data_IF_553250479412
#
_entry.id   IF_553250479412
#
_cell.length_a   1.000
_cell.length_b   1.000
_cell.length_c   1.000
_cell.angle_alpha   90.00
_cell.angle_beta   90.00
_cell.angle_gamma   90.00
#
_symmetry.space_group_name_H-M   'P 1'
#
loop_
_entity.id
_entity.type
_entity.pdbx_description
1 polymer ?
#
# COMPACT_ATOMS: atom_id res chain seq x y z
N UNK A 1 7.20 -19.23 -27.82
CA UNK A 1 7.90 -18.16 -26.17
C UNK A 1 7.80 -18.86 -25.11
N UNK A 2 9.14 -18.97 -24.90
CA UNK A 2 9.33 -19.89 -23.68
C UNK A 2 8.46 -19.82 -22.49
N UNK A 3 8.34 -20.76 -21.88
CA UNK A 3 6.77 -20.19 -20.63
C UNK A 3 7.68 -19.54 -19.42
N UNK A 4 6.72 -18.97 -18.50
CA UNK A 4 7.86 -18.92 -17.35
C UNK A 4 9.13 -19.61 -16.72
N UNK A 5 8.19 -20.73 -16.42
CA UNK A 5 9.31 -21.95 -15.79
C UNK A 5 10.17 -22.41 -16.64
N UNK A 6 10.28 -22.62 -17.69
CA UNK A 6 11.35 -23.27 -18.90
C UNK A 6 12.37 -21.88 -18.44
N UNK A 7 11.97 -20.68 -18.50
CA UNK A 7 13.10 -19.49 -18.31
C UNK A 7 13.93 -19.74 -17.13
N UNK A 8 13.23 -19.98 -16.40
CA UNK A 8 13.89 -19.98 -14.81
C UNK A 8 14.60 -21.10 -14.39
N UNK A 9 13.95 -22.56 -15.04
CA UNK A 9 15.14 -23.59 -15.07
C UNK A 9 15.98 -23.44 -15.99
N UNK A 10 15.93 -23.17 -17.20
CA UNK A 10 17.00 -22.54 -18.14
C UNK A 10 18.12 -22.13 -16.85
N UNK A 11 17.72 -20.74 -16.43
CA UNK A 11 18.27 -20.15 -15.92
C UNK A 11 19.31 -20.45 -14.36
N UNK A 12 18.71 -21.56 -13.80
CA UNK A 12 18.52 -22.47 -12.78
C UNK A 12 19.94 -23.50 -13.24
N UNK A 13 19.87 -24.05 -14.50
CA UNK A 13 20.96 -24.92 -14.87
C UNK A 13 22.22 -24.28 -15.47
N UNK A 14 21.93 -22.85 -15.81
CA UNK A 14 23.11 -22.51 -16.38
C UNK A 14 24.06 -22.05 -15.42
N UNK A 15 23.49 -21.68 -14.01
CA UNK A 15 24.31 -21.82 -12.22
C UNK A 15 24.93 -23.15 -12.13
N UNK A 16 26.43 -22.91 -11.61
CA UNK A 16 26.92 -23.67 -11.34
C UNK A 16 26.26 -24.30 -10.02
N UNK A 17 26.20 -25.73 -9.82
CA UNK A 17 25.79 -25.76 -8.05
C UNK A 17 26.40 -26.24 -7.26
N UNK A 18 25.98 -25.59 -5.87
CA UNK A 18 24.60 -25.76 -5.52
C UNK A 18 23.77 -24.49 -4.92
N UNK A 19 23.04 -24.67 -5.27
CA UNK A 19 21.85 -23.94 -5.05
C UNK A 19 21.09 -24.09 -3.63
N UNK A 20 21.15 -23.51 -3.00
CA UNK A 20 19.99 -23.31 -1.46
C UNK A 20 18.48 -23.11 -2.06
N UNK A 21 17.50 -23.76 -1.48
CA UNK A 21 15.92 -23.53 -1.71
C UNK A 21 15.52 -22.04 -1.89
N UNK A 22 16.38 -20.89 -0.55
CA UNK A 22 16.15 -19.63 -0.33
C UNK A 22 16.68 -18.81 -1.28
N UNK A 23 17.86 -19.44 -1.74
CA UNK A 23 18.17 -18.65 -3.16
C UNK A 23 17.65 -19.03 -4.52
N UNK A 24 17.06 -20.29 -4.63
CA UNK A 24 15.97 -20.61 -5.86
C UNK A 24 15.12 -19.52 -5.69
N UNK A 25 14.33 -19.41 -4.10
CA UNK A 25 13.32 -18.37 -4.18
C UNK A 25 13.55 -16.83 -4.24
N UNK A 26 14.74 -16.61 -3.99
CA UNK A 26 15.07 -14.80 -4.25
C UNK A 26 15.26 -15.01 -5.88
N UNK A 27 15.62 -15.95 -6.86
CA UNK A 27 15.98 -15.68 -8.12
C UNK A 27 14.61 -15.93 -8.83
N UNK A 28 13.28 -16.53 -8.30
CA UNK A 28 12.05 -16.56 -8.73
C UNK A 28 11.29 -15.41 -8.64
N UNK A 29 11.86 -14.58 -7.43
CA UNK A 29 11.23 -13.34 -7.28
C UNK A 29 11.41 -12.39 -7.87
N UNK A 30 12.54 -12.10 -8.33
CA UNK A 30 13.65 -11.53 -9.36
C UNK A 30 12.90 -11.35 -10.87
N UNK A 31 12.59 -12.94 -10.73
CA UNK A 31 11.96 -13.33 -12.31
C UNK A 31 10.88 -12.70 -12.34
N UNK A 32 10.29 -12.59 -11.64
CA UNK A 32 8.21 -12.33 -11.38
C UNK A 32 8.51 -10.88 -11.61
N UNK A 33 9.42 -10.09 -10.13
CA UNK A 33 9.29 -8.84 -10.37
C UNK A 33 9.48 -7.92 -11.60
N UNK A 34 10.78 -8.26 -11.62
CA UNK A 34 11.25 -7.91 -13.36
C UNK A 34 11.16 -7.79 -14.24
N UNK A 35 10.80 -9.51 -14.90
CA UNK A 35 10.34 -9.56 -16.47
C UNK A 35 9.13 -9.92 -16.34
N UNK A 36 8.61 -10.77 -15.73
CA UNK A 36 7.19 -11.01 -15.51
C UNK A 36 6.01 -10.18 -15.47
N UNK A 37 6.12 -8.98 -14.24
CA UNK A 37 5.19 -7.89 -14.04
C UNK A 37 5.24 -6.83 -15.11
N UNK A 38 6.52 -6.74 -15.60
CA UNK A 38 7.02 -5.21 -16.59
C UNK A 38 6.72 -5.74 -18.17
N UNK A 39 6.83 -7.16 -18.70
CA UNK A 39 6.99 -7.35 -20.14
C UNK A 39 5.37 -7.24 -20.42
N UNK A 40 5.11 -6.79 -21.35
CA UNK A 40 4.11 -6.45 -22.45
C UNK A 40 3.72 -7.58 -22.66
N UNK A 41 2.38 -7.87 -22.09
CA UNK A 41 1.65 -9.22 -22.42
C UNK A 41 1.14 -9.49 -23.93
N UNK A 42 1.13 -10.10 -24.75
CA UNK A 42 0.59 -10.19 -26.35
C UNK A 42 -0.42 -10.53 -26.59
N UNK A 43 -1.47 -10.72 -25.66
CA UNK A 43 -2.78 -10.70 -25.77
C UNK A 43 -3.54 -9.53 -25.31
N UNK A 44 -2.86 -8.81 -24.51
CA UNK A 44 -3.60 -7.43 -23.26
C UNK A 44 -2.96 -6.36 -24.20
N UNK A 45 -1.95 -6.77 -24.27
CA UNK A 45 -1.10 -5.46 -25.48
C UNK A 45 -0.34 -4.36 -24.33
N UNK A 46 -0.89 -4.58 -22.70
CA UNK A 46 -0.24 -4.36 -21.47
C UNK A 46 0.73 -4.76 -20.79
N UNK A 47 1.35 -4.07 -19.70
CA UNK A 47 2.17 -5.10 -18.64
C UNK A 47 0.66 -5.33 -17.82
N UNK A 48 1.41 -6.73 -17.34
CA UNK A 48 0.34 -7.13 -16.29
C UNK A 48 0.54 -6.10 -14.71
N UNK A 49 1.87 -5.69 -14.59
CA UNK A 49 1.90 -4.60 -13.19
C UNK A 49 0.78 -3.66 -13.57
N UNK A 50 1.03 -3.14 -15.15
CA UNK A 50 0.10 -1.64 -15.10
C UNK A 50 -1.54 -1.87 -15.14
N UNK A 51 -1.88 -3.33 -15.91
CA UNK A 51 -3.47 -3.28 -15.97
C UNK A 51 -3.78 -3.73 -14.51
N UNK A 52 -2.89 -4.43 -13.39
CA UNK A 52 -3.24 -4.40 -12.41
C UNK A 52 -3.68 -2.92 -11.82
N UNK A 53 -2.64 -1.94 -12.07
CA UNK A 53 -3.12 -1.17 -11.33
C UNK A 53 -3.70 -0.10 -12.56
N UNK A 54 -4.25 -0.38 -12.80
CA UNK A 54 -5.52 0.59 -14.05
C UNK A 54 -6.97 0.14 -13.14
N UNK A 55 -6.91 -1.38 -12.77
CA UNK A 55 -8.30 -1.63 -11.85
C UNK A 55 -8.59 -0.66 -10.99
N UNK A 56 -9.92 -0.09 -10.68
CA UNK A 56 -9.93 0.79 -9.30
C UNK A 56 -9.63 0.04 -7.48
N UNK A 57 -9.30 0.72 -7.22
CA UNK A 57 -8.58 0.16 -5.47
C UNK A 57 -9.83 -0.18 -4.74
N UNK A 58 -10.91 0.19 -4.95
CA UNK A 58 -11.90 -0.43 -4.08
C UNK A 58 -12.11 -2.00 -4.64
N UNK A 59 -12.20 -2.19 -5.63
CA UNK A 59 -12.11 -3.71 -5.58
C UNK A 59 -10.49 -4.29 -5.79
N UNK A 60 -9.54 -3.63 -5.33
CA UNK A 60 -8.90 -4.86 -4.85
C UNK A 60 -8.95 -5.12 -3.50
N UNK A 61 -8.61 -6.51 -3.13
CA UNK A 61 -8.29 -7.23 -1.95
C UNK A 61 -6.98 -7.23 -1.97
N UNK A 62 -6.69 -5.95 -0.78
CA UNK A 62 -5.63 -6.16 -0.11
C UNK A 62 -5.37 -7.47 0.74
N UNK A 63 -5.06 -8.32 1.25
CA UNK A 63 -4.62 -9.85 2.64
C UNK A 63 -3.49 -9.01 3.26
N UNK A 64 -2.93 -8.80 4.23
CA UNK A 64 -1.94 -9.05 4.60
C UNK A 64 -1.49 -10.01 4.79
N UNK A 65 0.41 -10.12 4.29
CA UNK A 65 0.94 -11.29 4.02
C UNK A 65 0.94 -12.36 5.72
N UNK A 66 0.84 -11.46 6.47
CA UNK A 66 0.98 -12.11 7.16
C UNK A 66 -0.29 -12.99 8.06
N UNK A 67 -1.65 -12.40 6.86
CA UNK A 67 -3.02 -13.44 7.83
C UNK A 67 -2.75 -14.28 6.82
N UNK A 68 -2.32 -14.19 5.28
CA UNK A 68 -2.56 -15.31 4.77
C UNK A 68 -1.87 -16.28 5.34
N UNK A 69 -0.55 -16.44 5.81
CA UNK A 69 0.40 -17.11 5.71
C UNK A 69 -0.41 -17.96 7.53
N UNK A 70 -0.87 -18.11 7.81
CA UNK A 70 -1.76 -18.19 9.05
C UNK A 70 -3.09 -18.89 8.51
N UNK A 71 -3.16 -19.09 7.58
CA UNK A 71 -4.46 -19.37 6.68
C UNK A 71 -3.95 -21.04 6.41
N UNK A 72 -2.93 -21.22 5.80
CA UNK A 72 -1.95 -22.42 5.23
C UNK A 72 -1.02 -22.93 6.46
N UNK A 73 -1.50 -22.53 7.65
CA UNK A 73 -0.85 -23.26 8.88
C UNK A 73 -1.83 -24.76 8.95
N UNK A 74 -0.52 -25.64 9.39
CA UNK A 74 -0.99 -27.00 9.74
C UNK A 74 -2.09 -26.91 11.01
N UNK A 75 -3.37 -27.12 11.08
CA UNK A 75 -4.37 -27.08 12.27
C UNK A 75 -4.55 -28.29 12.79
N UNK A 76 -4.23 -28.35 14.12
CA UNK A 76 -4.70 -29.46 15.13
C UNK A 76 -5.72 -29.11 16.30
N UNK A 77 -6.42 -30.06 16.99
CA UNK A 77 -7.35 -29.96 18.10
C UNK A 77 -6.79 -30.49 19.38
N UNK A 78 -6.84 -29.48 20.40
CA UNK A 78 -6.34 -29.95 21.29
C UNK A 78 -6.84 -29.18 22.78
N UNK A 79 -6.81 -29.95 24.29
CA UNK A 79 -7.52 -29.34 25.08
C UNK A 79 -6.69 -28.60 26.14
N UNK A 80 -6.96 -27.46 26.46
CA UNK A 80 -6.44 -26.50 27.39
C UNK A 80 -6.37 -26.72 28.61
N UNK A 81 -5.14 -27.36 29.63
CA UNK A 81 -4.96 -27.61 30.71
C UNK A 81 -5.80 -26.59 31.57
N UNK A 82 -5.45 -27.29 33.16
CA UNK A 82 -6.53 -26.04 34.03
C UNK A 82 -5.25 -24.69 34.52
N UNK A 83 -4.16 -25.18 34.07
CA UNK A 83 -2.98 -24.02 34.38
C UNK A 83 -2.55 -23.46 32.89
N UNK A 84 -3.96 -23.49 32.03
CA UNK A 84 -3.64 -22.69 30.58
C UNK A 84 -2.28 -23.61 29.91
N UNK A 85 -1.70 -24.49 30.21
CA UNK A 85 -0.87 -24.97 29.32
C UNK A 85 -1.96 -26.08 28.05
N UNK A 86 -1.34 -25.88 26.83
CA UNK A 86 -1.35 -26.45 25.88
C UNK A 86 -0.63 -27.86 25.62
N UNK A 87 -0.56 -29.47 25.78
CA UNK A 87 0.20 -29.74 25.29
C UNK A 87 0.39 -30.55 23.97
N UNK A 88 1.49 -30.16 23.20
CA UNK A 88 1.66 -30.93 21.52
C UNK A 88 2.90 -31.14 21.24
N UNK A 89 2.93 -32.39 20.34
CA UNK A 89 3.97 -32.76 20.08
C UNK A 89 5.51 -33.01 21.48
N UNK A 90 4.74 -33.51 22.82
CA UNK A 90 5.33 -33.64 23.61
C UNK A 90 6.09 -31.98 24.30
N UNK A 91 5.97 -31.78 23.89
CA UNK A 91 6.47 -29.80 24.19
C UNK A 91 4.82 -29.15 24.87
N UNK A 92 5.05 -27.80 25.61
CA UNK A 92 3.65 -27.58 26.33
C UNK A 92 4.13 -26.02 25.48
N UNK A 93 2.89 -25.31 25.82
CA UNK A 93 2.88 -24.05 25.07
C UNK A 93 2.07 -23.54 26.53
N UNK A 94 2.23 -22.03 26.72
CA UNK A 94 1.54 -21.10 27.73
C UNK A 94 0.44 -20.54 26.67
N UNK A 95 -0.52 -20.30 27.26
CA UNK A 95 -1.98 -19.75 26.41
C UNK A 95 -1.96 -18.14 27.41
N UNK A 96 -1.75 -17.24 26.82
CA UNK A 96 -2.02 -16.16 27.03
C UNK A 96 -3.56 -15.39 28.08
N UNK A 97 -4.57 -16.28 27.33
CA UNK A 97 -6.07 -16.09 28.07
C UNK A 97 -6.46 -17.36 28.67
N UNK A 98 -7.05 -16.35 29.95
CA UNK A 98 -7.28 -17.62 30.96
C UNK A 98 -8.77 -18.24 30.75
N UNK A 99 -9.54 -17.56 29.86
CA UNK A 99 -10.75 -18.16 29.25
C UNK A 99 -10.80 -19.36 28.25
N UNK A 100 -9.28 -19.69 27.93
CA UNK A 100 -9.42 -20.58 27.24
C UNK A 100 -9.12 -21.95 28.12
N UNK A 101 -9.48 -22.38 29.49
CA UNK A 101 -8.97 -22.96 30.24
C UNK A 101 -10.23 -24.26 30.20
N UNK A 102 -10.10 -25.50 30.30
CA UNK A 102 -10.39 -26.52 30.12
C UNK A 102 -11.13 -26.64 28.55
N UNK A 103 -11.00 -25.50 27.91
CA UNK A 103 -11.68 -25.52 26.65
C UNK A 103 -10.83 -26.30 25.39
N UNK A 104 -11.78 -27.06 24.18
CA UNK A 104 -10.91 -27.37 23.19
C UNK A 104 -10.40 -26.09 21.94
N UNK A 105 -9.62 -26.38 21.67
CA UNK A 105 -8.95 -24.77 21.14
C UNK A 105 -8.11 -25.62 19.78
N UNK A 106 -8.40 -25.29 18.79
CA UNK A 106 -7.51 -25.19 17.55
C UNK A 106 -6.16 -24.74 17.31
N UNK A 107 -4.94 -25.11 17.67
CA UNK A 107 -3.91 -24.83 16.98
C UNK A 107 -3.82 -24.76 15.83
N UNK A 108 -2.98 -23.69 15.07
CA UNK A 108 -2.31 -23.57 13.78
C UNK A 108 -0.81 -23.49 14.56
N UNK A 109 0.15 -24.23 13.79
CA UNK A 109 1.69 -24.47 14.18
C UNK A 109 2.78 -24.11 12.94
N UNK A 110 3.56 -23.77 13.01
CA UNK A 110 4.28 -23.76 11.86
C UNK A 110 5.56 -24.94 12.14
N UNK A 111 6.09 -25.58 10.82
CA UNK A 111 6.78 -26.36 10.98
C UNK A 111 8.43 -25.91 11.20
N UNK A 112 8.46 -24.82 10.46
CA UNK A 112 10.43 -24.54 10.84
C UNK A 112 10.14 -23.84 11.84
N UNK A 113 9.04 -23.24 12.67
CA UNK A 113 9.53 -22.15 13.94
C UNK A 113 8.43 -23.10 15.43
N UNK A 114 8.99 -23.46 15.70
CA UNK A 114 8.19 -24.54 16.68
C UNK A 114 8.59 -23.89 18.19
N UNK A 115 9.06 -22.74 18.65
CA UNK A 115 8.85 -21.67 19.72
C UNK A 115 7.53 -21.17 19.12
N UNK A 116 6.31 -21.14 18.79
CA UNK A 116 5.18 -20.58 18.72
C UNK A 116 4.11 -21.21 18.57
N UNK A 117 2.90 -20.88 18.83
CA UNK A 117 1.51 -21.50 18.43
C UNK A 117 0.68 -20.76 17.98
N UNK A 118 -0.06 -20.46 17.02
CA UNK A 118 -1.19 -19.96 17.04
C UNK A 118 -3.08 -19.59 17.20
N UNK A 119 -3.36 -19.70 18.73
CA UNK A 119 -4.42 -20.43 19.35
C UNK A 119 -5.82 -19.68 18.68
N UNK A 120 -6.63 -20.81 17.99
CA UNK A 120 -8.36 -20.15 17.73
C UNK A 120 -9.34 -20.81 18.48
N UNK A 121 -10.02 -20.62 18.69
CA UNK A 121 -12.03 -20.85 18.95
C UNK A 121 -12.64 -20.15 18.43
N UNK A 122 -13.22 -21.60 18.31
CA UNK A 122 -14.82 -20.97 17.36
C UNK A 122 -14.80 -19.85 16.39
N UNK A 123 -13.40 -20.39 15.65
CA UNK A 123 -12.78 -19.48 14.41
C UNK A 123 -12.54 -18.13 14.69
N UNK A 124 -12.02 -17.55 15.86
CA UNK A 124 -11.63 -16.47 16.61
C UNK A 124 -10.18 -16.73 16.80
N UNK A 125 -9.52 -16.03 16.43
CA UNK A 125 -7.80 -15.91 17.02
C UNK A 125 -7.80 -15.71 18.40
N UNK A 126 -7.18 -16.10 19.19
CA UNK A 126 -7.38 -15.34 20.61
C UNK A 126 -5.52 -14.96 20.82
N UNK A 127 -4.82 -15.53 19.68
CA UNK A 127 -3.10 -14.74 20.16
C UNK A 127 -2.85 -16.26 20.05
N UNK A 128 -0.98 -15.69 20.11
CA UNK A 128 0.13 -16.38 20.41
C UNK A 128 0.23 -17.35 21.55
N UNK A 129 0.44 -18.36 21.48
CA UNK A 129 1.07 -19.29 22.79
C UNK A 129 2.69 -19.64 23.04
N UNK A 130 3.42 -19.14 23.57
CA UNK A 130 4.76 -19.54 23.00
C UNK A 130 5.28 -20.89 24.29
N UNK A 131 6.50 -21.73 23.82
CA UNK A 131 7.10 -22.95 24.19
C UNK A 131 6.97 -22.79 25.72
N UNK A 132 6.38 -23.29 26.85
CA UNK A 132 6.99 -23.08 28.00
C UNK A 132 7.94 -24.16 28.05
N UNK A 133 8.84 -23.52 28.85
CA UNK A 133 10.44 -23.92 29.35
C UNK A 133 10.10 -23.90 30.95
N UNK A 134 10.15 -24.95 31.61
CA UNK A 134 9.87 -25.20 32.98
C UNK A 134 11.07 -24.62 33.80
N UNK A 135 12.40 -24.52 33.23
CA UNK A 135 13.55 -23.88 33.77
C UNK A 135 13.74 -22.87 33.21
N UNK A 136 12.70 -21.68 33.96
CA UNK A 136 13.42 -20.39 34.32
C UNK A 136 12.13 -19.48 34.99
N UNK A 137 12.59 -19.76 36.31
CA UNK A 137 11.66 -18.54 37.22
C UNK A 137 12.44 -17.34 37.12
N UNK A 138 12.05 -16.09 37.26
CA UNK A 138 12.03 -14.71 37.30
C UNK A 138 13.85 -14.53 37.14
N UNK A 139 14.12 -14.92 38.49
CA UNK A 139 15.56 -14.94 38.05
C UNK A 139 16.88 -15.02 37.85
N UNK A 140 16.70 -15.97 36.91
CA UNK A 140 17.92 -16.53 35.82
C UNK A 140 17.41 -15.86 34.60
N UNK A 141 16.26 -14.99 34.49
CA UNK A 141 16.27 -13.75 32.67
C UNK A 141 16.61 -13.06 33.35
N UNK A 142 16.99 -12.16 34.43
CA UNK A 142 17.31 -10.99 35.21
C UNK A 142 19.01 -11.19 35.33
N UNK A 143 19.54 -12.75 35.59
CA UNK A 143 21.02 -13.08 35.73
C UNK A 143 21.73 -12.98 34.31
N UNK A 144 20.85 -13.32 33.27
CA UNK A 144 20.88 -13.37 31.74
C UNK A 144 21.35 -12.48 31.18
N UNK A 145 20.31 -11.16 31.74
CA UNK A 145 19.94 -10.00 30.85
C UNK A 145 21.20 -9.26 31.77
N UNK A 146 21.60 -9.20 32.65
CA UNK A 146 23.20 -8.82 33.31
C UNK A 146 24.10 -9.11 32.83
N UNK A 147 24.38 -10.65 32.25
CA UNK A 147 25.42 -10.96 31.35
C UNK A 147 26.17 -10.62 30.45
N UNK A 148 24.79 -10.58 29.38
CA UNK A 148 25.26 -9.61 28.05
C UNK A 148 25.85 -8.30 28.43
N UNK A 149 27.22 -8.49 27.83
CA UNK A 149 28.11 -7.63 27.70
C UNK A 149 27.55 -7.25 26.37
N UNK A 150 27.34 -5.78 25.82
CA UNK A 150 27.40 -5.48 24.54
C UNK A 150 28.63 -5.64 23.78
N UNK A 151 28.22 -6.35 22.47
CA UNK A 151 28.84 -7.25 21.51
C UNK A 151 30.01 -5.44 21.54
N UNK A 152 31.09 -5.55 21.39
CA UNK A 152 31.31 -4.54 20.09
C UNK A 152 31.10 -4.33 18.80
N UNK A 153 30.64 -3.24 18.61
CA UNK A 153 30.04 -3.12 17.32
C UNK A 153 30.89 -3.70 16.21
N UNK A 154 30.25 -4.49 15.37
CA UNK A 154 30.88 -5.34 13.97
C UNK A 154 31.03 -4.12 13.63
N UNK A 155 32.33 -4.16 13.40
CA UNK A 155 33.23 -2.88 12.28
C UNK A 155 32.13 -3.89 10.68
N UNK A 156 31.77 -3.22 10.25
CA UNK A 156 31.31 -3.17 9.18
C UNK A 156 32.19 -4.01 8.19
N UNK A 157 32.32 -5.42 7.28
CA UNK A 157 33.49 -6.09 6.55
C UNK A 157 34.22 -4.97 5.94
N UNK A 158 34.96 -4.63 5.15
CA UNK A 158 35.47 -3.73 4.66
C UNK A 158 35.24 -4.04 3.28
N UNK A 159 34.86 -2.79 2.81
CA UNK A 159 34.16 -2.87 1.14
C UNK A 159 35.24 -3.69 0.45
N UNK A 160 34.29 -4.82 -0.16
CA UNK A 160 34.42 -4.99 -1.23
C UNK A 160 35.40 -4.06 -2.08
N UNK A 161 36.57 -4.69 -3.20
CA UNK A 161 37.10 -3.80 -3.71
C UNK A 161 36.28 -3.90 -5.05
N UNK A 162 36.71 -3.10 -6.16
CA UNK A 162 35.69 -3.28 -7.36
C UNK A 162 35.89 -4.38 -8.09
N UNK A 163 35.94 -5.19 -7.68
CA UNK A 163 35.69 -6.43 -8.82
C UNK A 163 34.58 -6.62 -9.45
N UNK A 164 34.21 -6.48 -10.25
CA UNK A 164 33.14 -6.31 -10.80
C UNK A 164 32.83 -8.04 -11.52
N UNK A 165 32.21 -8.44 -11.02
CA UNK A 165 32.10 -10.21 -11.57
C UNK A 165 31.17 -10.33 -12.90
N UNK A 166 31.75 -11.48 -13.76
CA UNK A 166 31.04 -11.75 -15.36
C UNK A 166 29.39 -11.39 -15.00
N UNK A 167 28.70 -10.75 -14.79
CA UNK A 167 26.93 -10.90 -14.70
C UNK A 167 26.54 -11.84 -15.53
N UNK A 168 26.04 -12.51 -15.34
CA UNK A 168 24.43 -13.74 -15.82
C UNK A 168 23.59 -12.05 -15.80
N UNK A 169 22.57 -11.74 -16.34
CA UNK A 169 21.11 -11.27 -16.68
C UNK A 169 20.60 -11.31 -15.25
N UNK A 170 20.53 -12.34 -14.36
CA UNK A 170 19.69 -12.43 -13.29
C UNK A 170 20.44 -11.69 -12.17
N UNK A 171 21.71 -11.54 -11.63
CA UNK A 171 22.75 -11.55 -11.11
C UNK A 171 22.46 -9.74 -11.16
N UNK A 172 22.74 -9.24 -12.16
CA UNK A 172 22.26 -7.38 -12.65
C UNK A 172 20.45 -7.24 -12.23
N UNK A 173 19.99 -8.10 -12.79
CA UNK A 173 18.66 -7.78 -11.93
C UNK A 173 18.56 -8.01 -10.17
N UNK A 174 19.32 -8.97 -9.70
CA UNK A 174 19.67 -8.75 -8.25
C UNK A 174 19.96 -7.77 -7.36
N UNK A 175 21.12 -7.34 -8.21
CA UNK A 175 21.93 -6.26 -7.43
C UNK A 175 20.87 -5.21 -7.64
N UNK A 176 20.35 -4.71 -8.93
CA UNK A 176 19.73 -3.04 -9.14
C UNK A 176 18.38 -3.34 -8.19
N UNK A 177 17.67 -4.93 -7.62
CA UNK A 177 16.58 -5.11 -7.03
C UNK A 177 17.10 -4.19 -5.42
N UNK A 178 18.49 -5.03 -4.87
CA UNK A 178 18.79 -4.83 -3.70
C UNK A 178 19.66 -3.25 -3.48
N UNK A 179 19.84 -2.62 -4.89
CA UNK A 179 19.50 -1.23 -4.54
C UNK A 179 18.63 -0.32 -4.66
N UNK A 180 17.88 -0.35 -5.40
CA UNK A 180 16.02 -0.14 -5.15
C UNK A 180 15.46 -0.43 -3.45
N UNK A 181 15.56 -1.61 -3.36
CA UNK A 181 15.11 -1.86 -1.65
C UNK A 181 16.13 -1.03 -0.49
N UNK A 182 17.49 -0.64 -1.08
CA UNK A 182 18.35 0.34 0.10
C UNK A 182 18.60 2.06 -0.73
N UNK A 183 17.92 2.04 -1.37
CA UNK A 183 17.41 3.35 -1.98
C UNK A 183 16.36 3.90 -1.38
N UNK A 184 15.46 2.95 -1.37
CA UNK A 184 13.66 2.66 -0.87
C UNK A 184 14.46 2.99 0.65
N UNK A 185 14.63 4.48 1.52
CA UNK A 185 15.09 4.83 3.00
C UNK A 185 13.67 4.30 3.50
N UNK A 186 13.53 3.46 4.81
CA UNK A 186 12.39 2.92 4.69
C UNK A 186 12.41 4.00 5.94
N UNK A 187 12.93 4.91 6.86
CA UNK A 187 12.31 5.82 7.17
C UNK A 187 11.53 7.20 6.38
N UNK A 188 12.30 7.60 5.35
CA UNK A 188 11.26 8.35 4.72
C UNK A 188 10.30 7.52 3.84
N UNK A 189 9.86 7.09 3.70
CA UNK A 189 9.09 6.14 3.52
C UNK A 189 7.94 6.00 4.75
N UNK A 190 8.31 6.13 5.74
CA UNK A 190 7.84 6.10 7.43
C UNK A 190 6.98 7.50 7.51
N UNK A 191 8.45 8.85 7.12
CA UNK A 191 7.84 10.05 7.56
C UNK A 191 7.11 10.76 6.36
N UNK A 192 6.69 9.85 5.25
CA UNK A 192 6.09 10.71 4.07
C UNK A 192 4.31 10.04 4.53
N UNK A 193 4.30 8.57 5.29
CA UNK A 193 2.95 8.31 5.76
C UNK A 193 2.55 9.00 6.41
N UNK A 194 3.50 9.28 7.47
CA UNK A 194 2.88 10.05 9.17
C UNK A 194 2.55 11.39 8.54
N UNK A 195 3.50 12.02 7.66
CA UNK A 195 2.75 13.32 7.52
C UNK A 195 1.49 12.95 6.40
N UNK A 196 1.29 12.22 5.88
CA UNK A 196 0.11 11.91 5.39
C UNK A 196 -1.25 11.01 6.22
N UNK A 197 -0.92 10.77 7.03
CA UNK A 197 -1.80 10.21 7.75
C UNK A 197 -2.10 11.92 9.22
N UNK A 198 -0.78 12.79 9.01
CA UNK A 198 -1.55 13.84 9.84
C UNK A 198 -2.04 14.71 8.79
N UNK A 199 -2.13 14.98 7.66
CA UNK A 199 -2.63 15.76 6.85
C UNK A 199 -4.44 15.32 6.42
N UNK A 200 -4.39 14.08 6.49
CA UNK A 200 -5.68 13.31 6.54
C UNK A 200 -6.38 13.38 8.03
N UNK A 201 -5.64 13.70 9.17
CA UNK A 201 -6.36 13.27 10.61
C UNK A 201 -6.77 15.04 10.72
N UNK A 202 -5.59 16.16 10.11
CA UNK A 202 -6.35 17.53 10.03
C UNK A 202 -7.56 17.80 9.12
N UNK A 203 -7.62 17.29 7.95
CA UNK A 203 -8.47 17.02 7.21
C UNK A 203 -10.02 16.93 7.59
N UNK A 204 -9.72 15.87 8.55
CA UNK A 204 -10.81 15.19 8.93
C UNK A 204 -11.09 15.66 10.70
N UNK A 205 -10.45 17.00 10.74
CA UNK A 205 -11.01 17.78 12.23
C UNK A 205 -11.84 18.92 11.53
N UNK A 206 -13.52 18.83 10.98
CA UNK A 206 -14.19 19.53 11.30
C UNK A 206 -14.66 19.22 12.78
N UNK A 207 -14.74 20.79 13.61
CA UNK A 207 -15.31 21.24 14.78
C UNK A 207 -15.47 20.18 15.81
N UNK A 208 -14.70 20.77 16.75
CA UNK A 208 -14.65 19.72 18.02
C UNK A 208 -15.11 21.79 19.04
N UNK A 209 -16.14 22.27 18.93
CA UNK A 209 -16.25 23.23 19.68
C UNK A 209 -16.38 22.66 21.29
N UNK A 210 -15.90 23.85 21.92
CA UNK A 210 -15.73 23.34 23.67
C UNK A 210 -17.23 23.59 24.12
N UNK A 211 -17.87 22.57 25.42
CA UNK A 211 -18.96 22.94 25.86
C UNK A 211 -19.43 24.18 26.32
N UNK A 212 -20.24 24.82 25.46
CA UNK A 212 -21.11 25.86 26.68
C UNK A 212 -22.36 25.20 27.21
N UNK A 213 -22.71 25.78 28.08
CA UNK A 213 -23.60 25.44 29.09
C UNK A 213 -24.62 26.45 28.69
N UNK A 214 -26.19 26.01 28.53
CA UNK A 214 -27.42 26.62 28.56
C UNK A 214 -28.23 26.47 27.20
N UNK A 215 -29.46 25.64 27.40
CA UNK A 215 -30.07 25.75 26.88
C UNK A 215 -31.59 26.77 27.03
N UNK A 216 -32.40 27.06 26.36
CA UNK A 216 -33.54 26.35 25.31
C UNK A 216 -33.86 27.43 24.30
N UNK A 217 -34.33 26.74 23.25
CA UNK A 217 -35.52 26.98 22.78
C UNK A 217 -35.45 26.29 21.74
N UNK A 218 -36.88 24.93 20.81
CA UNK A 218 -37.53 25.14 19.25
C UNK A 218 -37.36 24.15 18.84
N UNK A 219 -37.96 23.22 19.25
CA UNK A 219 -38.63 22.66 17.76
C UNK A 219 -37.68 21.41 16.43
N UNK A 220 -38.56 20.53 16.88
CA UNK A 220 -37.73 19.30 15.65
C UNK A 220 -38.97 19.63 14.16
N UNK A 221 -38.63 19.87 13.29
CA UNK A 221 -38.49 18.67 12.50
C UNK A 221 -37.98 18.55 11.27
N UNK A 222 -37.35 16.78 11.35
CA UNK A 222 -37.00 16.05 10.03
C UNK A 222 -36.59 17.47 8.43
N UNK A 223 -35.78 16.26 8.27
CA UNK A 223 -34.94 17.00 6.46
C UNK A 223 -33.69 16.39 6.02
N UNK A 224 -34.07 15.38 6.16
CA UNK A 224 -33.60 15.52 4.20
C UNK A 224 -31.61 15.92 4.13
N UNK A 225 -31.37 15.06 3.60
CA UNK A 225 -30.00 15.55 3.31
C UNK A 225 -29.98 16.35 2.10
N UNK A 226 -30.06 18.00 2.06
CA UNK A 226 -29.94 18.73 0.98
C UNK A 226 -28.10 18.92 0.87
N UNK A 227 -27.72 18.52 -0.54
CA UNK A 227 -26.52 18.32 -0.62
C UNK A 227 -26.20 20.05 -0.55
N UNK A 228 -24.95 20.40 -0.07
CA UNK A 228 -24.49 22.00 -0.29
C UNK A 228 -23.78 22.04 -2.11
N UNK A 229 -23.90 23.35 -2.78
CA UNK A 229 -23.63 22.91 -4.04
C UNK A 229 -21.97 23.33 -3.55
N UNK A 230 -21.15 21.86 -4.37
CA UNK A 230 -19.97 21.37 -4.61
C UNK A 230 -19.16 22.67 -5.34
N UNK A 231 -18.25 23.50 -4.81
CA UNK A 231 -17.90 24.30 -5.44
C UNK A 231 -17.03 23.58 -6.23
N UNK A 232 -17.30 24.54 -8.06
CA UNK A 232 -16.16 24.07 -9.01
C UNK A 232 -14.75 24.26 -8.81
N UNK A 233 -14.49 23.51 -8.42
CA UNK A 233 -12.94 23.86 -8.27
C UNK A 233 -12.25 23.25 -9.32
N UNK A 234 -11.05 23.12 -9.70
CA UNK A 234 -9.66 22.76 -10.74
C UNK A 234 -10.26 21.47 -11.44
N UNK A 235 -10.05 20.79 -10.52
CA UNK A 235 -10.40 19.07 -10.71
C UNK A 235 -11.59 19.20 -11.52
N UNK A 236 -12.60 19.49 -11.61
CA UNK A 236 -14.13 19.57 -12.11
C UNK A 236 -14.06 20.22 -13.35
N UNK A 237 -13.67 21.68 -13.62
CA UNK A 237 -13.20 22.20 -14.83
C UNK A 237 -12.12 21.43 -15.38
N UNK A 238 -11.00 19.87 -15.33
CA UNK A 238 -10.48 19.24 -16.04
C UNK A 238 -10.94 18.44 -16.57
N UNK A 239 -11.91 18.27 -15.29
CA UNK A 239 -12.99 16.72 -16.01
C UNK A 239 -13.84 17.01 -17.14
N UNK A 240 -14.72 18.35 -16.41
CA UNK A 240 -15.33 18.81 -17.48
C UNK A 240 -14.92 19.46 -19.20
N UNK A 241 -13.52 19.68 -19.14
CA UNK A 241 -12.99 20.17 -20.24
C UNK A 241 -12.80 18.78 -21.47
N UNK A 242 -12.23 17.74 -20.47
CA UNK A 242 -11.76 16.28 -20.73
C UNK A 242 -13.65 15.47 -21.48
N UNK A 243 -14.98 15.97 -20.79
CA UNK A 243 -16.14 15.40 -21.34
C UNK A 243 -16.54 16.49 -22.75
N UNK A 244 -16.23 17.94 -22.99
CA UNK A 244 -16.50 18.19 -23.70
C UNK A 244 -15.60 18.19 -24.72
N UNK A 245 -14.77 17.90 -24.93
CA UNK A 245 -13.71 17.91 -25.84
C UNK A 245 -13.63 16.32 -26.03
N UNK A 246 -14.79 15.48 -25.57
CA UNK A 246 -14.48 14.09 -25.93
C UNK A 246 -13.12 13.85 -25.64
N UNK A 247 -12.10 14.31 -24.92
CA UNK A 247 -10.35 13.28 -24.83
C UNK A 247 -9.97 13.67 -23.84
N UNK A 248 -9.15 12.74 -23.58
CA UNK A 248 -8.15 13.24 -22.28
C UNK A 248 -6.98 14.30 -22.24
N UNK A 249 -7.11 15.00 -21.51
CA UNK A 249 -5.81 16.39 -21.48
C UNK A 249 -4.75 15.38 -20.73
N UNK A 250 -3.84 15.64 -21.68
CA UNK A 250 -2.22 15.46 -21.51
C UNK A 250 -1.78 16.13 -19.93
N UNK A 251 -0.30 15.91 -19.67
CA UNK A 251 0.08 16.69 -19.12
C UNK A 251 0.61 17.96 -19.03
N UNK A 252 0.83 18.48 -19.98
CA UNK A 252 1.67 19.61 -20.73
C UNK A 252 0.16 20.79 -20.38
N UNK A 253 -1.05 20.49 -20.96
CA UNK A 253 -2.67 20.43 -20.97
C UNK A 253 -2.67 20.76 -19.90
N UNK A 254 -2.94 20.06 -18.55
CA UNK A 254 -3.50 20.48 -17.25
C UNK A 254 -2.94 21.56 -16.66
N UNK A 255 -1.31 21.26 -17.27
CA UNK A 255 -0.68 22.45 -16.78
C UNK A 255 -0.89 24.05 -16.77
N UNK A 256 -1.04 23.90 -18.10
CA UNK A 256 -1.75 25.35 -19.20
C UNK A 256 -3.09 25.87 -18.16
N UNK A 257 -4.05 24.68 -17.97
CA UNK A 257 -5.30 24.80 -17.51
C UNK A 257 -4.98 25.45 -15.84
N UNK A 258 -4.50 25.18 -15.43
CA UNK A 258 -3.44 25.10 -13.70
C UNK A 258 -3.07 26.61 -13.96
N UNK A 259 -2.38 26.99 -14.61
CA UNK A 259 -1.72 28.47 -14.81
C UNK A 259 -2.85 29.29 -15.05
N UNK A 260 -3.80 29.11 -15.70
CA UNK A 260 -4.78 29.87 -16.13
C UNK A 260 -5.43 30.27 -15.00
N UNK A 261 -6.17 28.81 -14.30
CA UNK A 261 -7.10 28.93 -13.09
C UNK A 261 -6.58 29.56 -12.22
N UNK A 262 -5.07 29.60 -11.74
CA UNK A 262 -4.71 30.30 -11.24
C UNK A 262 -4.06 32.01 -10.70
N UNK A 263 -4.17 32.25 -12.22
CA UNK A 263 -4.47 33.84 -12.54
C UNK A 263 -5.51 34.42 -13.25
N UNK A 264 -6.54 33.32 -13.60
CA UNK A 264 -7.82 34.40 -14.17
C UNK A 264 -9.31 33.47 -13.42
N UNK A 265 -8.99 32.47 -12.23
CA UNK A 265 -10.02 31.83 -11.81
C UNK A 265 -10.05 32.45 -10.44
N UNK A 266 -11.33 32.21 -9.62
CA UNK A 266 -12.46 31.02 -10.15
C UNK A 266 -12.97 30.88 -11.26
N UNK A 267 -13.24 30.37 -12.00
CA UNK A 267 -14.44 30.31 -13.35
C UNK A 267 -15.49 29.86 -12.44
N UNK A 268 -16.86 30.15 -13.19
CA UNK A 268 -18.12 29.15 -12.84
C UNK A 268 -18.40 28.37 -14.43
N UNK A 269 -18.93 26.95 -13.81
CA UNK A 269 -19.46 25.98 -14.57
C UNK A 269 -20.21 26.28 -15.75
N UNK A 270 -21.12 27.16 -15.78
CA UNK A 270 -22.06 27.89 -16.68
C UNK A 270 -20.79 28.55 -17.61
N UNK A 271 -19.88 29.37 -17.47
CA UNK A 271 -19.15 30.26 -18.27
C UNK A 271 -18.49 28.84 -18.90
N UNK A 272 -17.97 27.99 -18.56
CA UNK A 272 -16.89 27.20 -19.51
C UNK A 272 -17.62 26.14 -20.36
N UNK A 273 -18.53 26.29 -19.92
CA UNK A 273 -19.61 25.33 -20.57
C UNK A 273 -20.51 26.34 -22.14
N UNK A 274 -20.81 27.87 -21.97
CA UNK A 274 -21.00 28.49 -22.98
C UNK A 274 -19.97 28.84 -24.07
N UNK A 275 -18.98 29.16 -23.48
CA UNK A 275 -17.52 29.48 -24.26
C UNK A 275 -17.20 28.45 -24.80
N UNK A 276 -16.74 27.17 -24.33
CA UNK A 276 -16.16 26.21 -24.85
C UNK A 276 -18.07 25.33 -26.18
N UNK A 277 -18.93 25.60 -25.65
CA UNK A 277 -20.41 24.94 -26.25
C UNK A 277 -20.08 26.13 -27.82
N UNK A 278 -19.52 27.23 -27.41
CA UNK A 278 -19.70 28.20 -28.97
C UNK A 278 -18.48 28.15 -29.61
N UNK A 279 -17.52 27.61 -29.15
CA UNK A 279 -16.14 27.23 -30.13
C UNK A 279 -16.31 26.01 -30.56
N UNK A 280 -16.72 25.30 -29.89
CA UNK A 280 -17.44 23.78 -30.56
C UNK A 280 -18.50 23.88 -31.73
N UNK A 281 -19.24 24.66 -31.51
CA UNK A 281 -19.95 25.44 -32.53
C UNK A 281 -19.85 25.65 -33.84
N UNK A 282 -18.95 26.46 -33.23
CA UNK A 282 -18.06 27.85 -34.35
C UNK A 282 -16.87 26.41 -35.64
N UNK A 283 -17.12 25.36 -35.01
CA UNK A 283 -16.15 24.87 -35.87
C UNK A 283 -14.30 24.44 -35.68
N UNK A 284 -14.34 25.10 -34.33
CA UNK A 284 -13.09 24.86 -33.36
C UNK A 284 -12.30 23.65 -33.88
N UNK A 285 -10.89 23.33 -33.62
CA UNK A 285 -10.58 22.00 -33.72
C UNK A 285 -10.46 21.57 -32.41
N UNK A 286 -10.94 20.46 -31.91
CA UNK A 286 -10.90 19.81 -30.44
C UNK A 286 -9.39 19.64 -29.84
N UNK A 287 -8.58 19.74 -30.69
CA UNK A 287 -6.94 19.56 -30.58
C UNK A 287 -6.86 20.66 -29.53
N UNK A 288 -7.00 21.57 -29.89
CA UNK A 288 -6.53 22.66 -29.72
C UNK A 288 -7.04 23.39 -28.06
N UNK A 289 -6.02 23.03 -27.41
CA UNK A 289 -6.70 23.50 -25.92
C UNK A 289 -6.77 24.83 -25.92
N UNK A 290 -5.35 25.56 -26.49
CA UNK A 290 -4.98 26.60 -25.93
C UNK A 290 -5.90 27.91 -26.36
N UNK A 291 -6.36 27.90 -27.67
CA UNK A 291 -7.60 28.38 -28.34
C UNK A 291 -8.92 28.55 -27.04
N UNK A 292 -9.32 27.53 -26.51
CA UNK A 292 -10.48 27.37 -25.26
C UNK A 292 -10.10 28.05 -24.19
N UNK A 293 -8.48 27.42 -23.94
CA UNK A 293 -7.89 28.90 -22.41
C UNK A 293 -7.81 30.29 -23.17
N UNK A 294 -7.78 30.75 -23.85
CA UNK A 294 -7.53 31.90 -24.30
C UNK A 294 -9.11 32.49 -24.62
N UNK A 295 -10.18 32.05 -24.70
CA UNK A 295 -11.38 32.33 -25.09
C UNK A 295 -12.12 32.62 -23.91
N UNK A 296 -11.68 31.08 -22.62
CA UNK A 296 -11.94 31.35 -21.54
C UNK A 296 -11.51 32.44 -20.66
N UNK A 297 -9.90 33.20 -21.26
CA UNK A 297 -9.30 34.22 -20.47
C UNK A 297 -10.25 35.10 -20.58
N UNK A 298 -10.20 35.57 -22.06
CA UNK A 298 -11.34 36.00 -22.78
C UNK A 298 -12.67 36.73 -21.90
N UNK A 299 -13.10 35.21 -22.20
CA UNK A 299 -14.56 35.75 -21.27
C UNK A 299 -14.77 36.22 -19.84
N UNK A 300 -13.75 35.35 -19.05
CA UNK A 300 -12.99 36.06 -17.95
C UNK A 300 -13.08 38.05 -17.39
N UNK A 301 -12.22 37.89 -18.20
CA UNK A 301 -11.62 39.45 -17.93
C UNK A 301 -12.79 40.07 -18.23
N UNK A 302 -13.80 39.72 -19.64
CA UNK A 302 -15.53 40.35 -19.60
C UNK A 302 -16.12 40.70 -18.59
N UNK A 303 -15.93 39.65 -17.43
CA UNK A 303 -16.90 39.74 -16.65
C UNK A 303 -16.58 40.07 -15.42
N UNK A 304 -15.09 41.04 -15.34
CA UNK A 304 -14.66 41.40 -14.02
C UNK A 304 -13.79 42.51 -14.72
N UNK A 305 -14.28 44.11 -14.66
CA UNK A 305 -13.93 44.87 -15.40
C UNK A 305 -12.78 45.29 -14.49
N UNK A 306 -12.40 44.68 -13.20
CA UNK A 306 -11.21 45.42 -12.43
C UNK A 306 -9.91 45.06 -11.74
N UNK A 307 -9.66 44.01 -12.67
CA UNK A 307 -8.49 42.91 -12.93
C UNK A 307 -7.96 43.32 -13.84
#
# INVERSE_FOLDING_TARGET
>A
MRSLYERLETELVLKKPPLTLDEANDYLAALISRDYHRRIHSETTQTPEERFFQFPAHYRRFVFPETLSLIFLPCKRTKVSKTGLIQFNKEKYLVPEIKLYKQWVEIRYDLLDPRKVYVWWRDRYYGEAFLYVPENDYLKRQAYLSRLQPCPQEQSPPQPSPYVPPYTRLERQLAEYRQQLAERDVNEALTKTWAKKEQVKAELTPWVRPPEAGAPAGTCPQSEAKSEPAEFGLDRCTHLLSVLLKRSLDARERLSLDTVWRHYGPFTEKMVRQTVGRLLGEGHPVSDLMGYLEALRLAAGETNPDL
#
